data_IF_242730727159
#
_entry.id   IF_242730727159
#
_cell.length_a   1.000
_cell.length_b   1.000
_cell.length_c   1.000
_cell.angle_alpha   90.00
_cell.angle_beta   90.00
_cell.angle_gamma   90.00
#
_symmetry.space_group_name_H-M   'P 1'
#
loop_
_entity.id
_entity.type
_entity.pdbx_description
1 polymer ?
#
# COMPACT_ATOMS: atom_id res chain seq x y z
N UNK A 1 -30.64 -73.35 21.77
CA UNK A 1 -30.03 -71.89 20.92
C UNK A 1 -29.37 -71.20 22.37
N UNK A 2 -27.63 -70.81 22.22
CA UNK A 2 -27.59 -70.29 23.11
C UNK A 2 -27.23 -68.83 23.19
N UNK A 3 -27.68 -68.65 24.04
CA UNK A 3 -27.45 -66.70 24.29
C UNK A 3 -26.25 -66.06 23.83
N UNK A 4 -25.19 -66.95 24.16
CA UNK A 4 -23.80 -66.37 23.26
C UNK A 4 -23.23 -66.32 21.82
N UNK A 5 -24.15 -66.12 21.13
CA UNK A 5 -23.68 -66.34 19.55
C UNK A 5 -24.53 -64.93 19.35
N UNK A 6 -25.23 -64.38 19.74
CA UNK A 6 -25.73 -63.29 19.65
C UNK A 6 -25.16 -61.96 19.71
N UNK A 7 -24.29 -61.89 20.66
CA UNK A 7 -23.57 -60.84 21.36
C UNK A 7 -22.76 -60.56 20.13
N UNK A 8 -21.34 -61.90 19.00
CA UNK A 8 -20.71 -61.19 18.57
C UNK A 8 -20.72 -61.02 17.21
N UNK A 9 -22.34 -60.56 16.90
CA UNK A 9 -22.49 -60.16 15.41
C UNK A 9 -22.58 -58.72 15.73
N UNK A 10 -23.20 -58.34 16.42
CA UNK A 10 -23.52 -56.90 17.29
C UNK A 10 -22.12 -55.62 17.04
N UNK A 11 -20.57 -56.48 17.75
CA UNK A 11 -19.77 -55.99 18.09
C UNK A 11 -18.83 -55.31 17.18
N UNK A 12 -19.08 -56.21 15.84
CA UNK A 12 -18.48 -55.93 14.10
C UNK A 12 -18.43 -54.88 13.62
N UNK A 13 -20.02 -54.61 13.89
CA UNK A 13 -20.73 -52.74 13.22
C UNK A 13 -20.04 -51.70 13.45
N UNK A 14 -19.71 -51.65 14.27
CA UNK A 14 -19.26 -50.10 14.73
C UNK A 14 -18.43 -49.69 15.00
N UNK A 15 -16.87 -50.09 14.40
CA UNK A 15 -15.89 -50.14 14.55
C UNK A 15 -15.22 -49.63 13.26
N UNK A 16 -16.26 -49.68 11.65
CA UNK A 16 -15.85 -49.14 10.61
C UNK A 16 -16.59 -47.56 10.31
N UNK A 17 -16.90 -46.60 11.40
CA UNK A 17 -17.98 -45.67 11.20
C UNK A 17 -17.07 -44.48 11.58
N UNK A 18 -16.00 -44.26 11.46
CA UNK A 18 -15.35 -42.57 11.95
C UNK A 18 -13.81 -42.73 10.56
N UNK A 19 -13.96 -43.50 9.85
CA UNK A 19 -12.72 -43.63 9.11
C UNK A 19 -12.81 -42.39 7.91
N UNK A 20 -14.15 -42.33 7.28
CA UNK A 20 -14.22 -42.05 6.23
C UNK A 20 -14.89 -40.59 5.73
N UNK A 21 -15.16 -40.16 6.81
CA UNK A 21 -15.75 -38.23 6.82
C UNK A 21 -14.83 -37.51 6.74
N UNK A 22 -13.36 -38.04 7.09
CA UNK A 22 -12.35 -37.48 7.08
C UNK A 22 -11.58 -36.95 5.49
N UNK A 23 -12.03 -37.77 4.65
CA UNK A 23 -11.38 -37.54 3.64
C UNK A 23 -12.31 -37.08 2.25
N UNK A 24 -13.11 -36.21 2.46
CA UNK A 24 -13.78 -35.64 2.01
C UNK A 24 -14.46 -34.12 1.80
N UNK A 25 -13.21 -33.51 2.84
CA UNK A 25 -13.22 -32.08 2.24
C UNK A 25 -12.35 -31.85 1.71
N UNK A 26 -12.73 -32.09 -0.01
CA UNK A 26 -12.26 -31.07 -0.87
C UNK A 26 -11.84 -30.04 -0.40
N UNK A 27 -10.85 -29.44 -0.46
CA UNK A 27 -10.22 -28.40 0.17
C UNK A 27 -10.92 -27.49 -0.86
N UNK A 28 -12.34 -26.78 -0.65
CA UNK A 28 -13.16 -25.85 -1.41
C UNK A 28 -11.20 -24.16 -1.55
N UNK A 29 -11.47 -24.84 -3.19
CA UNK A 29 -10.71 -23.69 -3.47
C UNK A 29 -11.31 -22.06 -3.39
N UNK A 30 -10.56 -21.24 -2.07
CA UNK A 30 -10.51 -19.84 -2.03
C UNK A 30 -10.26 -18.91 -3.19
N UNK A 31 -11.28 -18.61 -3.74
CA UNK A 31 -10.71 -17.21 -4.80
C UNK A 31 -10.30 -15.98 -4.00
N UNK A 32 -9.44 -15.45 -4.52
CA UNK A 32 -9.26 -14.01 -3.86
C UNK A 32 -8.58 -12.88 -5.07
N UNK A 33 -8.81 -11.76 -4.67
CA UNK A 33 -9.02 -11.00 -5.54
C UNK A 33 -7.47 -10.05 -5.59
N UNK A 34 -6.48 -9.47 -5.94
CA UNK A 34 -5.38 -9.08 -6.09
C UNK A 34 -5.42 -7.72 -7.02
N UNK A 35 -5.91 -6.38 -6.18
CA UNK A 35 -5.79 -5.38 -7.04
C UNK A 35 -4.69 -4.28 -6.28
N UNK A 36 -4.28 -3.80 -7.77
CA UNK A 36 -3.14 -2.63 -7.42
C UNK A 36 -3.58 -0.98 -8.21
N UNK A 37 -3.31 0.04 -7.92
CA UNK A 37 -2.97 1.35 -8.20
C UNK A 37 -2.75 1.18 -9.59
N UNK A 38 -1.44 0.69 -9.56
CA UNK A 38 -0.38 0.88 -10.83
C UNK A 38 -0.73 -0.32 -11.67
N UNK A 39 0.52 -0.70 -13.01
CA UNK A 39 0.43 -1.53 -13.88
C UNK A 39 0.81 -2.72 -13.48
N UNK A 40 0.21 -3.97 -14.03
CA UNK A 40 0.32 -5.40 -13.65
C UNK A 40 2.20 -5.91 -13.35
N UNK A 41 2.85 -5.22 -14.31
CA UNK A 41 3.93 -5.31 -14.54
C UNK A 41 5.25 -4.63 -13.70
N UNK A 42 4.18 -3.34 -12.87
CA UNK A 42 5.40 -3.04 -12.55
C UNK A 42 6.12 -3.46 -11.29
N UNK A 43 7.43 -3.13 -11.29
CA UNK A 43 7.99 -3.76 -10.33
C UNK A 43 8.03 -3.86 -8.86
N UNK A 44 7.38 -2.43 -8.11
CA UNK A 44 7.38 -2.96 -6.80
C UNK A 44 5.70 -3.81 -6.56
N UNK A 45 4.65 -3.33 -7.53
CA UNK A 45 3.74 -4.75 -7.35
C UNK A 45 4.28 -5.78 -7.87
N UNK A 46 4.91 -6.25 -8.53
CA UNK A 46 4.96 -7.84 -8.62
C UNK A 46 5.98 -8.41 -7.42
N UNK A 47 6.75 -7.42 -7.11
CA UNK A 47 7.64 -8.01 -5.81
C UNK A 47 6.73 -8.12 -4.63
N UNK A 48 5.94 -6.99 -4.47
CA UNK A 48 5.00 -7.31 -3.22
C UNK A 48 3.69 -8.19 -3.13
N UNK A 49 3.31 -8.54 -4.59
CA UNK A 49 2.50 -10.03 -4.95
C UNK A 49 3.01 -11.43 -4.44
N UNK A 50 4.43 -11.04 -4.80
CA UNK A 50 5.17 -12.22 -4.74
C UNK A 50 5.68 -12.24 -3.37
N UNK A 51 5.72 -11.53 -2.19
CA UNK A 51 6.02 -11.42 -1.11
C UNK A 51 4.88 -12.35 0.26
N UNK A 52 3.31 -11.52 -1.11
CA UNK A 52 2.23 -11.98 -0.51
C UNK A 52 2.17 -13.56 -0.61
N UNK A 53 2.18 -13.99 -2.29
CA UNK A 53 1.57 -15.08 -2.01
C UNK A 53 2.72 -15.90 -1.41
N UNK A 54 4.30 -15.78 -1.17
CA UNK A 54 5.36 -16.71 -0.59
C UNK A 54 4.48 -16.92 0.83
N UNK A 55 4.14 -15.77 1.26
CA UNK A 55 3.94 -16.13 3.31
C UNK A 55 2.39 -16.71 3.28
N UNK A 56 1.23 -16.40 2.57
CA UNK A 56 0.30 -17.77 1.87
C UNK A 56 0.68 -19.13 1.76
N UNK A 57 1.91 -19.19 0.76
CA UNK A 57 2.11 -20.67 0.29
C UNK A 57 2.11 -20.87 2.05
N UNK A 58 3.29 -20.48 2.91
CA UNK A 58 3.99 -20.84 4.13
C UNK A 58 2.81 -20.79 5.23
N UNK A 59 1.55 -20.29 5.24
CA UNK A 59 0.27 -20.64 6.00
C UNK A 59 -0.73 -21.51 4.97
N UNK A 60 -0.63 -22.37 4.25
CA UNK A 60 -0.76 -23.71 3.76
C UNK A 60 -1.76 -23.43 2.78
N UNK A 61 -1.69 -22.15 2.16
CA UNK A 61 -2.52 -21.81 0.70
C UNK A 61 -1.29 -21.92 -0.39
N UNK A 62 -1.85 -22.56 -1.31
CA UNK A 62 -1.24 -22.77 -2.45
C UNK A 62 -2.16 -22.45 -3.90
N UNK A 63 -1.92 -21.15 -4.75
CA UNK A 63 -2.77 -21.37 -6.21
C UNK A 63 -2.68 -22.52 -6.90
N UNK A 64 -4.02 -23.10 -7.34
CA UNK A 64 -3.85 -23.73 -8.00
C UNK A 64 -4.13 -25.59 -7.50
N UNK A 65 -4.22 -25.27 -6.21
CA UNK A 65 -4.66 -26.68 -5.04
C UNK A 65 -5.71 -26.10 -4.17
N UNK A 66 -5.54 -24.88 -3.30
CA UNK A 66 -6.95 -24.79 -2.26
C UNK A 66 -6.76 -23.45 -2.33
N UNK A 67 -6.19 -22.66 -2.98
CA UNK A 67 -6.25 -21.01 -3.51
C UNK A 67 -6.55 -20.76 -5.20
N UNK A 68 -7.29 -19.71 -5.39
CA UNK A 68 -7.07 -18.61 -6.93
C UNK A 68 -6.97 -17.51 -6.42
N UNK A 69 -5.74 -17.02 -7.13
CA UNK A 69 -5.51 -15.05 -7.32
C UNK A 69 -5.58 -14.76 -8.42
N UNK A 70 -7.12 -13.71 -8.46
CA UNK A 70 -6.96 -12.75 -9.75
C UNK A 70 -6.76 -11.68 -9.22
N UNK A 71 -5.20 -11.49 -10.17
CA UNK A 71 -4.31 -10.15 -10.25
C UNK A 71 -5.14 -9.10 -11.19
N UNK A 72 -4.81 -8.19 -10.69
CA UNK A 72 -5.68 -6.98 -12.05
C UNK A 72 -4.64 -5.75 -11.12
N UNK A 73 -4.24 -4.93 -12.25
CA UNK A 73 -3.82 -3.41 -12.15
C UNK A 73 -4.42 -2.52 -12.84
N UNK A 74 -4.38 -1.69 -12.41
CA UNK A 74 -5.37 -0.22 -12.80
C UNK A 74 -4.69 1.15 -13.83
N UNK A 75 -3.48 0.51 -13.36
CA UNK A 75 -2.39 2.29 -13.87
C UNK A 75 -2.70 3.44 -13.97
N UNK A 76 -3.13 3.73 -12.24
CA UNK A 76 -3.76 4.92 -12.30
C UNK A 76 -5.10 5.56 -13.00
N UNK A 77 -5.90 4.61 -13.70
CA UNK A 77 -6.85 5.14 -14.33
C UNK A 77 -8.21 4.63 -13.48
N UNK A 78 -9.04 5.80 -13.71
CA UNK A 78 -10.51 5.60 -12.12
C UNK A 78 -11.29 5.05 -12.46
N UNK A 79 -11.22 5.19 -13.88
CA UNK A 79 -12.40 3.83 -15.15
C UNK A 79 -12.13 2.48 -14.48
N UNK A 80 -10.82 2.30 -14.80
CA UNK A 80 -10.72 1.13 -15.12
C UNK A 80 -10.06 0.48 -13.17
N UNK A 81 -10.00 1.31 -12.60
CA UNK A 81 -10.46 1.09 -11.41
C UNK A 81 -12.12 0.34 -10.84
N UNK A 82 -12.84 1.22 -11.53
CA UNK A 82 -14.29 1.09 -11.93
C UNK A 82 -14.67 -0.13 -12.00
N UNK A 83 -14.17 -0.52 -13.32
CA UNK A 83 -14.30 -1.54 -14.02
C UNK A 83 -13.95 -2.56 -13.31
N UNK A 84 -12.63 -3.19 -13.11
CA UNK A 84 -12.07 -4.36 -12.19
C UNK A 84 -12.99 -4.17 -10.98
N UNK A 85 -13.48 -3.35 -10.42
CA UNK A 85 -13.67 -3.76 -9.19
C UNK A 85 -15.48 -4.03 -9.41
N UNK A 86 -16.11 -3.94 -10.50
CA UNK A 86 -17.54 -4.07 -10.99
C UNK A 86 -17.06 -5.87 -11.53
N UNK A 87 -16.32 -6.21 -12.50
CA UNK A 87 -15.62 -7.54 -12.75
C UNK A 87 -15.19 -7.99 -11.54
N UNK A 88 -14.67 -7.98 -10.43
CA UNK A 88 -14.15 -9.04 -9.96
C UNK A 88 -15.17 -9.04 -8.80
N UNK A 89 -15.83 -8.40 -8.63
CA UNK A 89 -17.21 -8.09 -7.44
C UNK A 89 -18.46 -9.35 -7.69
N UNK A 90 -18.64 -9.52 -9.46
CA UNK A 90 -19.68 -10.14 -9.92
C UNK A 90 -19.02 -11.88 -10.13
N UNK A 91 -17.61 -11.77 -9.85
CA UNK A 91 -17.01 -13.36 -9.84
C UNK A 91 -17.20 -13.90 -8.19
N UNK A 92 -17.69 -13.30 -7.84
CA UNK A 92 -18.27 -13.51 -5.91
C UNK A 92 -16.73 -14.04 -5.08
N UNK A 93 -15.86 -13.18 -5.18
CA UNK A 93 -14.84 -13.70 -4.32
C UNK A 93 -14.84 -13.73 -2.99
N UNK A 94 -13.97 -14.81 -2.30
CA UNK A 94 -14.10 -15.05 -0.86
C UNK A 94 -13.13 -13.55 0.01
N UNK A 95 -12.83 -12.86 -0.97
CA UNK A 95 -11.98 -12.22 -0.50
C UNK A 95 -11.47 -10.71 -1.63
N UNK A 96 -11.03 -9.67 -1.07
CA UNK A 96 -10.16 -8.94 -1.90
C UNK A 96 -9.24 -8.33 -0.93
N UNK A 97 -8.11 -8.47 -1.86
CA UNK A 97 -6.78 -7.79 -1.28
C UNK A 97 -6.85 -6.41 -2.61
N UNK A 98 -6.96 -5.00 -1.52
CA UNK A 98 -6.75 -3.83 -2.18
C UNK A 98 -4.99 -3.04 -2.03
N UNK A 99 -4.74 -2.19 -3.06
CA UNK A 99 -3.74 -1.55 -2.83
C UNK A 99 -3.74 0.14 -3.26
N UNK A 100 -4.30 0.94 -2.21
CA UNK A 100 -4.71 2.28 -2.74
C UNK A 100 -5.74 3.09 -1.75
N UNK A 101 -6.08 3.74 -1.54
CA UNK A 101 -7.61 4.46 -1.28
C UNK A 101 -8.38 4.37 -2.12
N UNK A 102 -8.15 5.07 -3.37
CA UNK A 102 -9.00 5.01 -4.98
C UNK A 102 -9.37 3.63 -5.17
N UNK A 103 -8.16 2.69 -5.01
CA UNK A 103 -9.11 0.96 -5.25
C UNK A 103 -9.62 0.50 -4.42
N UNK A 104 -9.53 0.67 -3.13
CA UNK A 104 -10.34 0.45 -1.83
C UNK A 104 -11.58 0.75 -2.17
N UNK A 105 -11.56 2.07 -2.28
CA UNK A 105 -13.06 3.20 -2.81
C UNK A 105 -13.71 2.33 -3.39
N UNK A 106 -13.24 2.20 -5.03
CA UNK A 106 -13.83 1.47 -6.13
C UNK A 106 -14.59 0.17 -5.55
N UNK A 107 -13.79 -0.72 -4.61
CA UNK A 107 -14.35 -2.02 -4.65
C UNK A 107 -15.08 -1.71 -2.93
N UNK A 108 -15.00 -0.73 -2.31
CA UNK A 108 -16.34 -0.28 -1.38
C UNK A 108 -17.53 -0.12 -2.09
N UNK A 109 -17.54 0.66 -2.73
CA UNK A 109 -19.31 1.09 -3.42
C UNK A 109 -19.46 0.02 -4.21
N UNK A 110 -19.02 -0.86 -4.79
CA UNK A 110 -20.04 -2.58 -5.59
C UNK A 110 -20.13 -3.34 -4.11
N UNK A 111 -19.24 -3.48 -3.33
CA UNK A 111 -19.71 -4.24 -2.24
C UNK A 111 -19.93 -4.09 -0.87
N UNK A 112 -21.25 -4.06 0.21
CA UNK A 112 -20.54 -4.16 1.46
C UNK A 112 -20.62 -5.41 2.42
N UNK A 113 -20.46 -6.80 1.49
CA UNK A 113 -20.29 -8.14 2.10
C UNK A 113 -18.82 -8.89 1.83
N UNK A 114 -18.47 -8.70 0.73
CA UNK A 114 -17.22 -9.61 0.28
C UNK A 114 -16.26 -8.64 1.02
N UNK A 115 -15.45 -9.22 2.05
CA UNK A 115 -14.33 -8.73 2.71
C UNK A 115 -13.21 -7.97 2.17
N UNK A 116 -13.08 -7.09 2.16
CA UNK A 116 -11.62 -6.66 1.89
C UNK A 116 -10.87 -6.21 3.03
N UNK A 117 -9.34 -6.79 2.12
CA UNK A 117 -8.22 -5.94 2.89
C UNK A 117 -7.32 -5.17 2.08
N UNK A 118 -7.11 -4.00 2.83
CA UNK A 118 -6.72 -2.99 2.65
C UNK A 118 -4.89 -2.76 2.46
N UNK A 119 -4.37 -2.33 2.07
CA UNK A 119 -2.64 -2.10 1.86
C UNK A 119 -2.54 -0.59 1.57
N UNK A 120 -1.60 0.45 1.87
CA UNK A 120 -1.40 1.45 1.33
C UNK A 120 -2.66 2.44 1.43
N UNK A 121 -2.99 2.65 2.28
CA UNK A 121 -4.65 3.31 2.79
C UNK A 121 -3.71 4.57 3.87
N UNK A 122 -4.48 5.41 3.02
CA UNK A 122 -3.82 7.04 4.06
C UNK A 122 -4.71 7.27 5.11
N UNK A 123 -5.90 7.43 5.30
CA UNK A 123 -6.86 7.61 6.29
C UNK A 123 -8.46 6.84 6.37
N UNK A 124 -8.38 5.76 6.28
CA UNK A 124 -9.42 4.72 6.30
C UNK A 124 -10.59 5.42 7.07
N UNK A 125 -10.28 5.90 8.20
CA UNK A 125 -11.47 6.38 8.92
C UNK A 125 -11.81 7.67 8.40
N UNK A 126 -11.34 8.61 8.00
CA UNK A 126 -11.78 9.72 7.32
C UNK A 126 -12.41 9.63 6.31
N UNK A 127 -11.99 8.54 5.40
CA UNK A 127 -12.70 7.72 4.03
C UNK A 127 -13.86 7.24 4.44
N UNK A 128 -14.19 6.87 5.22
CA UNK A 128 -15.16 5.95 6.28
C UNK A 128 -15.23 4.45 5.76
N UNK A 129 -14.10 4.22 5.42
CA UNK A 129 -13.71 2.60 5.53
C UNK A 129 -13.78 1.73 6.32
N UNK A 130 -13.67 2.38 7.48
CA UNK A 130 -13.56 1.83 8.93
C UNK A 130 -14.37 2.74 10.02
N UNK A 131 -15.35 2.70 10.94
CA UNK A 131 -15.14 3.45 12.24
C UNK A 131 -14.31 3.96 12.79
N UNK A 132 -13.78 3.01 13.25
CA UNK A 132 -11.64 3.19 13.83
C UNK A 132 -11.30 2.46 13.34
N UNK A 133 -9.94 2.66 14.16
CA UNK A 133 -8.56 1.75 13.42
C UNK A 133 -9.15 0.64 14.42
N UNK A 134 -9.07 1.09 15.97
CA UNK A 134 -9.30 -0.46 16.94
C UNK A 134 -10.47 -1.42 16.42
N UNK A 135 -11.47 -0.77 15.77
CA UNK A 135 -12.95 -1.66 15.59
C UNK A 135 -13.49 -1.36 14.21
N UNK A 136 -13.08 -1.96 13.35
CA UNK A 136 -13.69 -1.54 11.95
C UNK A 136 -15.34 -1.45 11.27
N UNK A 137 -15.54 -2.41 11.97
CA UNK A 137 -17.12 -2.57 12.13
C UNK A 137 -17.94 -2.71 10.61
N UNK A 138 -17.08 -2.82 9.79
CA UNK A 138 -17.83 -3.30 8.39
C UNK A 138 -16.98 -4.60 7.58
N UNK A 139 -17.26 -4.63 6.21
CA UNK A 139 -16.34 -5.43 5.36
C UNK A 139 -15.00 -5.46 5.17
N UNK A 140 -14.67 -3.95 5.46
CA UNK A 140 -12.64 -3.53 5.65
C UNK A 140 -12.22 -3.75 6.62
N UNK A 141 -11.35 -4.27 6.51
CA UNK A 141 -9.90 -4.03 7.43
C UNK A 141 -7.86 -3.67 6.50
N UNK A 142 -7.34 -3.28 7.68
CA UNK A 142 -5.73 -3.62 6.80
C UNK A 142 -4.93 -2.56 7.23
N UNK A 143 -4.24 -2.38 6.20
CA UNK A 143 -2.62 -1.39 6.98
C UNK A 143 -2.74 -0.07 6.14
N UNK A 144 -2.38 1.09 7.26
CA UNK A 144 -2.41 2.18 6.82
C UNK A 144 -0.92 2.24 5.99
N UNK A 145 -0.23 3.54 5.24
CA UNK A 145 0.94 3.89 4.67
C UNK A 145 1.07 5.54 5.24
N UNK A 146 0.43 5.92 6.05
CA UNK A 146 0.41 7.54 6.56
C UNK A 146 0.61 6.96 8.06
N UNK A 147 0.98 7.54 8.09
CA UNK A 147 1.40 8.70 10.00
C UNK A 147 1.62 9.71 9.81
N UNK A 148 0.55 10.51 11.03
CA UNK A 148 0.80 12.16 10.35
C UNK A 148 2.08 12.84 10.95
N UNK A 149 3.34 11.84 11.51
CA UNK A 149 4.68 12.48 11.94
C UNK A 149 5.33 12.41 10.84
N UNK A 150 5.43 11.35 9.97
CA UNK A 150 5.69 11.32 8.47
C UNK A 150 6.17 12.74 7.45
N UNK A 151 4.67 13.55 7.46
CA UNK A 151 4.93 15.06 6.54
C UNK A 151 6.61 15.86 7.69
N UNK A 152 6.42 15.41 8.85
CA UNK A 152 7.65 16.21 9.72
C UNK A 152 8.78 15.70 9.17
N UNK A 153 8.67 14.13 9.19
CA UNK A 153 10.15 13.23 8.61
C UNK A 153 10.61 13.71 7.19
N UNK A 154 9.69 14.15 6.60
CA UNK A 154 10.11 13.98 4.88
C UNK A 154 10.77 15.65 4.80
N UNK A 155 10.18 16.59 5.57
CA UNK A 155 10.74 17.94 5.72
C UNK A 155 11.85 17.64 6.05
N UNK A 156 12.60 17.26 7.54
CA UNK A 156 13.48 17.37 7.92
C UNK A 156 14.43 16.48 7.18
N UNK A 157 14.20 15.51 6.20
CA UNK A 157 15.47 14.43 5.35
C UNK A 157 15.49 15.70 4.61
N UNK A 158 14.75 16.58 3.91
CA UNK A 158 15.02 17.17 3.00
C UNK A 158 16.25 18.51 3.16
N UNK A 159 15.78 19.12 4.44
CA UNK A 159 16.99 20.06 5.21
C UNK A 159 18.25 19.81 5.79
N UNK A 160 18.21 18.21 6.16
CA UNK A 160 18.94 17.25 6.59
C UNK A 160 19.97 17.31 5.18
N UNK A 161 19.58 17.15 3.95
CA UNK A 161 20.54 17.03 2.56
C UNK A 161 20.55 18.48 1.84
N UNK A 162 19.53 18.96 2.10
CA UNK A 162 19.74 20.57 1.25
C UNK A 162 19.17 21.63 2.32
N UNK A 163 20.26 22.08 3.21
CA UNK A 163 20.21 23.12 4.58
C UNK A 163 19.61 24.70 3.63
N UNK A 164 19.63 24.88 2.64
CA UNK A 164 19.56 26.35 1.86
C UNK A 164 18.08 26.03 1.34
N UNK A 165 17.61 25.11 1.46
CA UNK A 165 15.91 24.83 1.39
C UNK A 165 15.15 25.77 2.25
N UNK A 166 14.12 26.51 1.50
CA UNK A 166 13.89 27.71 2.24
C UNK A 166 11.52 27.56 1.92
N UNK A 167 11.78 26.68 0.72
CA UNK A 167 10.30 26.86 0.19
C UNK A 167 9.92 25.24 -0.41
N UNK A 168 9.03 24.66 0.05
CA UNK A 168 9.37 23.25 -0.02
C UNK A 168 7.61 22.68 -0.79
N UNK A 169 7.57 22.69 -2.34
CA UNK A 169 6.64 22.07 -2.62
C UNK A 169 6.11 21.14 -2.37
N UNK A 170 4.65 20.53 -1.71
CA UNK A 170 4.15 19.55 -1.63
C UNK A 170 2.86 18.99 -3.16
N UNK A 171 3.26 17.68 -3.70
CA UNK A 171 2.97 17.11 -4.96
C UNK A 171 1.79 16.02 -4.60
N UNK A 172 0.77 16.16 -4.87
CA UNK A 172 -0.45 14.92 -4.51
C UNK A 172 -1.42 15.47 -5.78
N UNK A 173 -2.68 14.80 -5.63
CA UNK A 173 -3.45 14.32 -6.45
C UNK A 173 -4.96 14.73 -5.46
N UNK A 174 -5.58 16.22 -5.38
CA UNK A 174 -6.71 15.98 -4.54
C UNK A 174 -7.51 15.67 -4.91
N UNK A 175 -7.82 14.80 -6.27
CA UNK A 175 -8.78 13.80 -6.29
C UNK A 175 -9.21 12.32 -5.57
N UNK A 176 -7.66 11.96 -5.86
CA UNK A 176 -7.14 10.83 -4.60
C UNK A 176 -7.19 11.37 -3.55
N UNK A 177 -6.45 12.44 -3.30
CA UNK A 177 -6.22 11.90 -1.77
C UNK A 177 -6.62 12.03 -0.38
N UNK A 178 -6.43 11.74 0.26
CA UNK A 178 -7.71 11.67 1.65
C UNK A 178 -8.27 12.90 1.94
N UNK A 179 -9.85 12.79 1.88
CA UNK A 179 -10.90 14.04 1.92
C UNK A 179 -10.41 15.48 1.18
N UNK A 180 -10.40 15.00 -0.23
CA UNK A 180 -9.84 15.83 -1.19
C UNK A 180 -8.71 16.59 -0.86
N UNK A 181 -7.23 15.84 -0.31
CA UNK A 181 -6.14 16.49 -0.20
C UNK A 181 -6.62 17.06 1.76
N UNK A 182 -7.13 17.45 1.70
CA UNK A 182 -7.53 18.22 3.31
C UNK A 182 -7.07 17.58 4.12
N UNK A 183 -6.88 16.47 4.55
CA UNK A 183 -5.59 15.74 4.87
C UNK A 183 -4.46 15.85 5.21
N UNK A 184 -4.11 16.25 4.05
CA UNK A 184 -2.06 16.67 3.80
C UNK A 184 -1.94 17.94 4.32
N UNK A 185 -2.92 18.63 3.35
CA UNK A 185 -3.19 20.26 4.20
C UNK A 185 -2.70 20.82 5.56
N UNK A 186 -3.71 19.91 6.35
CA UNK A 186 -3.57 19.99 7.63
C UNK A 186 -1.93 19.77 8.16
N UNK A 187 -2.13 18.78 7.39
CA UNK A 187 -0.47 18.09 7.89
C UNK A 187 0.75 18.91 8.11
N UNK A 188 0.51 19.73 6.43
CA UNK A 188 1.68 20.72 6.16
C UNK A 188 1.73 21.92 6.57
N UNK A 189 0.51 22.25 7.03
CA UNK A 189 -0.08 23.82 7.93
C UNK A 189 0.61 23.17 9.44
N UNK A 190 0.75 22.00 9.93
CA UNK A 190 1.32 21.80 11.20
C UNK A 190 2.26 21.65 11.20
N UNK A 191 3.38 21.11 9.63
CA UNK A 191 4.40 21.07 9.98
C UNK A 191 5.21 22.28 9.42
N UNK A 192 5.05 23.08 8.63
CA UNK A 192 5.88 24.40 8.09
C UNK A 192 6.56 24.85 8.97
N UNK A 193 5.91 25.32 10.09
CA UNK A 193 6.09 26.67 11.27
C UNK A 193 7.41 25.82 11.80
N UNK A 194 7.58 24.74 11.91
CA UNK A 194 8.46 23.61 12.97
C UNK A 194 9.72 24.02 12.50
N UNK A 195 9.94 23.97 10.77
CA UNK A 195 10.91 23.79 9.93
C UNK A 195 11.35 25.40 9.54
N UNK A 196 10.95 26.52 9.84
CA UNK A 196 10.94 27.48 9.20
C UNK A 196 10.77 27.54 7.49
N UNK A 197 10.07 26.67 6.92
CA UNK A 197 9.68 26.54 5.26
C UNK A 197 8.49 27.50 5.17
N UNK A 198 8.29 28.02 4.14
CA UNK A 198 6.93 28.49 2.99
C UNK A 198 6.41 26.97 2.20
N UNK A 199 5.73 26.33 3.11
CA UNK A 199 5.05 25.62 2.05
C UNK A 199 4.08 26.02 0.74
N UNK A 200 4.22 25.43 -0.23
CA UNK A 200 3.24 25.57 -1.22
C UNK A 200 2.59 24.05 -1.76
N UNK A 201 1.23 24.12 -1.63
CA UNK A 201 0.27 23.04 -1.98
C UNK A 201 0.56 23.34 -3.76
N UNK A 202 1.03 21.90 -4.75
CA UNK A 202 0.70 21.81 -5.53
C UNK A 202 0.10 20.84 -6.24
N UNK A 203 -0.99 20.97 -6.59
CA UNK A 203 -2.14 19.65 -7.03
C UNK A 203 -1.99 19.53 -8.26
N UNK A 204 -1.87 18.79 -8.36
CA UNK A 204 -1.71 17.79 -9.82
C UNK A 204 -3.02 16.66 -10.26
N UNK A 205 -3.41 16.18 -11.26
CA UNK A 205 -4.08 15.57 -11.65
C UNK A 205 -3.62 14.52 -13.07
N UNK A 206 -1.98 15.27 -13.56
CA UNK A 206 -1.60 14.35 -14.33
C UNK A 206 -0.51 15.07 -15.04
N UNK A 207 0.33 14.48 -16.00
CA UNK A 207 1.54 14.87 -16.47
C UNK A 207 2.03 16.14 -16.64
N UNK A 208 0.72 16.67 -17.30
CA UNK A 208 1.07 18.76 -17.74
C UNK A 208 0.52 19.52 -16.35
N UNK A 209 0.27 18.75 -15.89
CA UNK A 209 0.07 19.22 -14.05
C UNK A 209 1.12 19.44 -13.75
N UNK A 210 1.97 18.39 -13.20
CA UNK A 210 3.19 17.80 -13.17
C UNK A 210 4.25 18.75 -13.96
N UNK A 211 4.24 19.05 -15.05
CA UNK A 211 5.07 19.65 -15.78
C UNK A 211 5.14 21.20 -15.09
N UNK A 212 3.59 21.89 -15.23
CA UNK A 212 3.52 23.34 -14.96
C UNK A 212 3.61 23.70 -13.34
N UNK A 213 3.32 22.88 -12.64
CA UNK A 213 3.06 23.53 -11.14
C UNK A 213 4.99 23.35 -10.91
N UNK A 214 5.28 22.13 -11.30
CA UNK A 214 7.12 22.24 -11.22
C UNK A 214 7.65 23.20 -11.68
N UNK A 215 7.36 23.86 -13.21
CA UNK A 215 7.98 24.90 -13.92
C UNK A 215 7.79 26.24 -12.95
N UNK A 216 6.80 26.14 -12.51
CA UNK A 216 6.01 27.60 -11.93
C UNK A 216 6.65 27.89 -10.50
N UNK A 217 7.46 26.69 -9.72
CA UNK A 217 7.91 26.52 -8.66
C UNK A 217 9.26 26.82 -8.21
N UNK A 218 9.87 26.41 -9.68
CA UNK A 218 11.35 26.48 -9.66
C UNK A 218 11.87 28.01 -10.47
N UNK A 219 10.88 28.37 -10.19
CA UNK A 219 11.00 30.48 -10.58
C UNK A 219 11.70 31.46 -9.74
N UNK A 220 11.40 30.88 -8.44
CA UNK A 220 11.80 31.50 -7.46
C UNK A 220 12.79 30.09 -6.92
N UNK A 221 14.30 30.98 -6.08
CA UNK A 221 15.55 29.80 -5.45
C UNK A 221 14.77 29.23 -4.10
N UNK A 222 15.97 28.07 -3.95
CA UNK A 222 15.87 27.79 -2.58
C UNK A 222 14.47 27.18 -2.31
N UNK A 223 14.30 26.05 -3.73
CA UNK A 223 13.25 25.36 -3.83
C UNK A 223 13.39 24.17 -3.35
N UNK A 224 12.51 22.89 -2.37
CA UNK A 224 12.50 21.53 -2.54
C UNK A 224 11.34 20.72 -2.70
N UNK A 225 11.12 19.15 -2.84
CA UNK A 225 10.05 19.14 -3.16
C UNK A 225 9.82 18.02 -2.08
N UNK A 226 8.39 17.74 -1.45
CA UNK A 226 7.83 16.57 -0.92
C UNK A 226 6.86 16.02 -2.12
N UNK A 227 7.00 14.75 -2.84
CA UNK A 227 6.10 14.00 -3.19
C UNK A 227 5.22 13.27 -2.04
N UNK A 228 4.13 13.39 -2.21
CA UNK A 228 3.52 12.96 -1.36
C UNK A 228 2.59 11.49 -1.71
N UNK A 229 2.62 10.37 -0.67
CA UNK A 229 1.85 8.95 -1.18
C UNK A 229 0.72 9.39 -1.93
N UNK A 230 0.61 9.51 -3.34
CA UNK A 230 -0.17 9.30 -3.85
C UNK A 230 -0.35 8.65 -5.50
N UNK A 231 -1.52 7.94 -6.22
CA UNK A 231 -1.43 6.95 -6.85
C UNK A 231 -1.19 7.82 -8.28
N UNK A 232 -1.04 9.36 -8.73
CA UNK A 232 -0.84 9.64 -9.74
C UNK A 232 0.51 10.41 -9.65
N UNK A 233 0.95 10.87 -8.74
CA UNK A 233 2.49 10.71 -8.01
C UNK A 233 3.30 9.32 -8.59
N UNK A 234 2.96 8.36 -8.18
CA UNK A 234 3.48 7.02 -8.32
C UNK A 234 3.63 6.84 -10.22
N UNK A 235 2.19 6.83 -10.35
CA UNK A 235 2.54 6.41 -12.08
C UNK A 235 3.51 7.51 -13.12
N UNK A 236 3.43 8.45 -12.35
CA UNK A 236 3.99 9.65 -13.27
C UNK A 236 5.48 9.64 -12.58
N UNK A 237 6.17 8.79 -11.55
CA UNK A 237 7.47 9.14 -11.10
C UNK A 237 8.43 9.16 -11.44
N UNK A 238 8.72 8.81 -12.89
CA UNK A 238 9.36 9.18 -13.94
C UNK A 238 9.60 10.51 -14.23
N UNK A 239 8.67 11.28 -14.83
CA UNK A 239 8.39 12.11 -14.99
C UNK A 239 9.20 13.55 -14.41
N UNK A 240 8.55 13.14 -12.25
CA UNK A 240 8.99 14.23 -11.59
C UNK A 240 10.40 13.96 -11.29
N UNK A 241 10.83 12.77 -11.20
CA UNK A 241 12.51 12.44 -10.83
C UNK A 241 13.14 13.29 -12.36
N UNK A 242 12.64 13.31 -13.01
CA UNK A 242 13.14 13.89 -14.59
C UNK A 242 13.11 15.83 -14.42
N UNK A 243 12.15 15.65 -13.30
CA UNK A 243 11.86 17.46 -13.87
C UNK A 243 12.91 18.17 -12.59
N UNK A 244 12.74 17.09 -11.21
CA UNK A 244 13.51 17.44 -10.20
C UNK A 244 15.16 17.03 -10.50
N UNK A 245 15.41 16.38 -11.53
CA UNK A 245 16.76 16.49 -11.71
C UNK A 245 17.39 17.63 -12.61
N UNK A 246 16.24 18.19 -13.64
CA UNK A 246 16.67 19.26 -15.05
C UNK A 246 16.63 20.44 -13.99
N UNK A 247 15.73 20.39 -12.77
CA UNK A 247 15.79 21.69 -12.20
C UNK A 247 16.43 21.72 -11.01
N UNK A 248 17.55 20.55 -11.00
CA UNK A 248 18.50 20.70 -9.67
C UNK A 248 17.87 20.78 -8.26
N UNK A 249 16.24 20.73 -8.48
CA UNK A 249 15.29 20.64 -7.37
C UNK A 249 15.15 19.50 -6.07
N UNK A 250 16.55 19.53 -4.87
CA UNK A 250 16.44 18.54 -3.65
C UNK A 250 14.96 17.72 -4.07
N UNK A 251 14.60 16.82 -3.46
CA UNK A 251 13.18 16.29 -3.51
C UNK A 251 13.29 15.01 -2.57
N UNK A 252 12.30 15.00 -1.63
CA UNK A 252 12.16 14.04 -0.98
C UNK A 252 10.36 12.70 -1.54
N UNK A 253 10.77 11.32 -1.42
CA UNK A 253 9.49 10.92 -2.05
C UNK A 253 8.77 9.75 -0.80
N UNK A 254 8.25 9.63 -1.13
CA UNK A 254 7.08 8.46 0.14
C UNK A 254 7.87 7.02 -0.26
N UNK A 255 8.04 6.46 -1.50
CA UNK A 255 7.99 5.51 -2.10
C UNK A 255 9.36 5.03 -2.33
N UNK A 256 10.26 3.68 -2.04
CA UNK A 256 11.33 3.42 -2.25
C UNK A 256 11.53 3.02 -4.02
N UNK A 257 11.03 2.81 -4.71
CA UNK A 257 10.72 2.91 -6.24
C UNK A 257 11.44 3.80 -7.13
N UNK A 258 10.74 5.12 -6.20
CA UNK A 258 11.15 6.14 -7.05
C UNK A 258 12.58 6.45 -6.85
N UNK A 259 13.33 6.44 -5.78
CA UNK A 259 15.01 6.14 -5.43
C UNK A 259 15.43 5.13 -6.43
N UNK A 260 14.82 4.20 -6.81
CA UNK A 260 15.59 3.16 -7.90
C UNK A 260 15.56 3.83 -9.07
N UNK A 261 14.47 4.59 -9.68
CA UNK A 261 13.69 5.09 -11.09
C UNK A 261 14.97 6.78 -10.70
N UNK A 262 15.53 7.01 -10.12
CA UNK A 262 16.68 7.96 -10.16
C UNK A 262 16.46 8.77 -9.14
N UNK A 263 15.79 9.16 -8.29
CA UNK A 263 15.29 10.24 -7.29
C UNK A 263 16.00 10.05 -6.32
N UNK A 264 16.20 11.12 -5.50
CA UNK A 264 17.15 11.36 -4.32
C UNK A 264 17.15 11.18 -3.27
N UNK A 265 16.12 10.77 -2.65
CA UNK A 265 15.94 10.05 -1.66
C UNK A 265 14.30 9.93 -1.09
N UNK A 266 13.80 8.57 -0.53
CA UNK A 266 12.57 8.53 0.15
C UNK A 266 12.71 7.69 1.53
N UNK A 267 11.36 7.92 2.52
CA UNK A 267 11.55 7.43 3.21
C UNK A 267 9.50 7.28 3.40
N UNK A 268 9.75 6.18 3.75
CA UNK A 268 8.08 5.39 3.76
C UNK A 268 8.23 4.17 3.90
N UNK A 269 7.47 3.32 3.77
CA UNK A 269 6.76 2.15 4.59
C UNK A 269 7.34 0.88 3.24
N UNK A 270 7.43 -0.15 3.81
CA UNK A 270 8.19 -1.38 3.37
C UNK A 270 6.56 -1.95 2.73
N UNK A 271 6.23 -1.30 1.43
CA UNK A 271 5.61 -1.92 0.92
C UNK A 271 5.05 -3.75 0.90
N UNK A 272 6.08 -4.50 0.43
CA UNK A 272 6.23 -5.85 0.58
C UNK A 272 6.43 -6.37 1.91
N UNK A 273 6.46 -5.82 2.88
CA UNK A 273 6.18 -6.37 4.50
C UNK A 273 4.85 -5.68 4.83
N UNK A 274 4.45 -4.61 4.48
CA UNK A 274 2.70 -4.70 4.44
C UNK A 274 1.77 -6.06 3.92
N UNK A 275 2.32 -6.76 2.19
CA UNK A 275 1.79 -7.61 1.90
C UNK A 275 1.78 -8.76 2.78
N UNK A 276 3.16 -9.10 3.59
CA UNK A 276 3.48 -10.23 4.24
C UNK A 276 2.46 -10.14 5.29
N UNK A 277 2.37 -9.24 5.87
CA UNK A 277 1.24 -9.20 6.80
C UNK A 277 0.12 -8.97 6.52
N UNK A 278 -0.37 -8.60 5.96
CA UNK A 278 -1.79 -8.60 4.73
C UNK A 278 -2.00 -10.43 4.83
N UNK A 279 -1.10 -10.91 4.09
CA UNK A 279 -1.55 -12.24 4.05
C UNK A 279 -1.42 -13.06 5.47
N UNK A 280 -1.09 -12.71 6.80
CA UNK A 280 -1.90 -13.07 8.06
C UNK A 280 -3.42 -12.71 8.28
N UNK A 281 -3.57 -11.64 7.50
CA UNK A 281 -5.20 -11.15 7.81
C UNK A 281 -6.10 -11.91 6.81
N UNK A 282 -5.69 -11.91 5.36
CA UNK A 282 -6.01 -12.60 4.37
C UNK A 282 -6.70 -14.49 5.07
N UNK A 283 -5.23 -14.80 5.56
CA UNK A 283 -5.34 -15.95 6.15
C UNK A 283 -6.44 -16.17 7.45
N UNK A 284 -6.75 -15.68 8.04
CA UNK A 284 -7.86 -15.05 9.27
C UNK A 284 -9.26 -15.33 8.85
N UNK A 285 -9.36 -14.69 7.62
CA UNK A 285 -10.70 -14.14 7.29
C UNK A 285 -11.09 -15.27 6.25
N UNK A 286 -10.34 -15.86 6.01
CA UNK A 286 -10.30 -17.18 4.68
C UNK A 286 -10.54 -18.13 5.81
N UNK A 287 -9.95 -18.24 7.08
CA UNK A 287 -10.42 -19.33 8.15
C UNK A 287 -11.79 -18.60 9.43
N UNK A 288 -12.50 -17.83 8.48
CA UNK A 288 -13.84 -17.35 9.37
C UNK A 288 -13.89 -16.04 10.49
N UNK A 289 -12.66 -15.30 10.39
CA UNK A 289 -12.52 -14.21 11.20
C UNK A 289 -13.31 -12.98 10.28
N UNK A 290 -14.11 -12.54 11.09
CA UNK A 290 -14.61 -11.01 10.48
C UNK A 290 -13.75 -9.81 10.06
N UNK A 291 -13.79 -9.16 9.25
CA UNK A 291 -12.95 -7.90 9.40
C UNK A 291 -13.30 -6.80 10.16
N UNK A 292 -14.36 -6.53 10.56
CA UNK A 292 -15.09 -5.85 11.13
C UNK A 292 -14.39 -5.94 13.05
N UNK A 293 -13.60 -7.05 13.39
CA UNK A 293 -12.50 -7.62 14.22
C UNK A 293 -11.36 -7.54 14.58
N UNK A 294 -10.95 -7.23 13.26
CA UNK A 294 -9.67 -6.93 12.88
C UNK A 294 -9.08 -5.73 12.85
N UNK A 295 -8.55 -5.21 13.81
CA UNK A 295 -7.54 -3.53 13.91
C UNK A 295 -6.82 -3.93 12.82
N UNK A 296 -7.29 -2.33 12.00
CA UNK A 296 -6.55 -1.54 11.04
C UNK A 296 -4.80 -1.42 11.76
N UNK A 297 -4.42 -1.48 11.15
CA UNK A 297 -2.30 -1.73 11.53
C UNK A 297 -2.06 -0.20 10.87
N UNK A 298 -1.40 0.17 11.55
CA UNK A 298 -0.61 1.74 11.13
C UNK A 298 0.96 0.38 11.26
N UNK A 299 1.86 1.47 10.18
CA UNK A 299 2.97 1.00 9.45
C UNK A 299 4.02 1.05 10.67
N UNK A 300 4.68 0.08 10.89
CA UNK A 300 5.86 -0.56 12.03
C UNK A 300 6.89 -0.34 11.16
N UNK A 301 7.14 -0.72 9.99
CA UNK A 301 8.53 -1.00 9.30
C UNK A 301 8.54 0.77 8.11
N UNK A 302 9.59 1.48 8.32
CA UNK A 302 9.78 2.49 7.39
C UNK A 302 11.19 2.44 7.11
N UNK A 303 11.31 2.52 5.68
CA UNK A 303 12.62 2.17 4.82
C UNK A 303 12.94 4.06 4.69
N UNK A 304 14.34 4.02 4.70
CA UNK A 304 15.31 5.26 4.23
C UNK A 304 16.15 4.35 3.15
N UNK A 305 15.65 5.34 1.93
CA UNK A 305 16.86 5.12 0.64
C UNK A 305 17.08 6.02 0.18
N UNK A 306 18.26 6.12 -0.22
CA UNK A 306 19.02 7.66 -0.24
C UNK A 306 19.96 6.91 -1.73
N UNK A 307 20.17 7.88 -2.64
CA UNK A 307 20.48 8.17 -4.27
C UNK A 307 21.61 8.54 -4.10
N UNK A 308 22.86 8.33 -3.38
CA UNK A 308 24.54 8.98 -3.61
C UNK A 308 24.43 9.59 -4.95
N UNK A 309 24.84 8.82 -6.03
CA UNK A 309 24.55 8.91 -7.43
C UNK A 309 24.08 10.91 -7.64
N UNK A 310 22.78 10.51 -7.51
CA UNK A 310 21.86 11.63 -7.68
C UNK A 310 22.03 13.11 -6.72
N UNK A 311 22.34 12.86 -5.37
CA UNK A 311 23.24 13.77 -4.50
C UNK A 311 24.02 14.24 -4.95
N UNK A 312 25.37 13.42 -5.21
CA UNK A 312 26.00 13.97 -6.03
C UNK A 312 26.29 14.78 -7.49
N UNK A 313 25.30 14.36 -8.69
CA UNK A 313 24.85 15.16 -9.66
C UNK A 313 23.89 16.64 -9.58
N UNK A 314 23.10 16.55 -8.25
CA UNK A 314 22.62 17.88 -7.71
C UNK A 314 23.53 18.63 -6.85
N UNK A 315 24.99 18.56 -7.05
CA UNK A 315 25.82 18.89 -5.82
C UNK A 315 25.30 18.82 -4.45
N UNK A 316 25.30 18.06 -3.85
CA UNK A 316 24.26 17.73 -2.29
C UNK A 316 25.89 16.93 -1.64
N UNK A 317 25.69 17.46 -0.80
CA UNK A 317 26.62 16.25 0.31
C UNK A 317 25.32 15.61 1.33
N UNK A 318 25.55 14.27 1.00
CA UNK A 318 24.81 13.41 1.98
C UNK A 318 26.07 13.72 3.34
N UNK A 319 24.98 13.89 4.23
CA UNK A 319 26.17 13.80 5.40
C UNK A 319 26.16 12.33 6.31
N UNK A 320 27.17 12.10 6.20
CA UNK A 320 27.38 10.54 6.99
C UNK A 320 26.83 10.36 7.75
N UNK A 321 25.75 10.85 8.28
CA UNK A 321 25.18 10.30 9.63
C UNK A 321 23.67 9.94 9.38
N UNK A 322 23.66 10.38 8.09
CA UNK A 322 22.03 10.53 7.30
C UNK A 322 22.75 8.95 6.49
N UNK A 323 23.56 8.67 5.89
CA UNK A 323 24.09 7.67 5.21
C UNK A 323 23.70 6.26 6.18
N UNK A 324 24.84 6.53 7.57
CA UNK A 324 24.92 5.28 8.21
C UNK A 324 23.12 5.24 8.64
N UNK A 325 22.31 5.95 8.81
CA UNK A 325 20.79 5.47 8.80
C UNK A 325 20.18 5.21 7.94
N UNK A 326 20.38 5.08 6.74
CA UNK A 326 20.09 4.87 5.59
C UNK A 326 19.82 3.54 5.53
N UNK A 327 18.52 2.97 5.10
CA UNK A 327 18.51 1.53 4.94
C UNK A 327 19.24 0.94 3.54
N UNK A 328 19.21 1.94 2.66
CA UNK A 328 19.61 1.19 1.26
C UNK A 328 19.90 2.74 0.95
N UNK A 329 21.15 1.86 0.25
CA UNK A 329 22.15 3.15 -0.13
C UNK A 329 22.58 2.60 -2.20
N UNK A 330 21.66 4.03 -2.71
CA UNK A 330 22.15 3.49 -4.84
C UNK A 330 23.56 4.65 -5.15
N UNK A 331 24.34 3.63 -5.33
CA UNK A 331 25.85 4.51 -5.54
C UNK A 331 25.94 4.67 -7.31
#
# INVERSE_FOLDING_TARGET
MRRREFITVLGGAAASWPLSVRAQQRDEVRRIGVVVNVAVDDPEAQASVAAFKQTMQQLGWSEGRNLQIDFRGAAGDPEKMQAIAKELVALNPHLILTRSTPVTEAFLRQSRTIPIVFTVVSDPVGERFVESLARPGGNATGFTNVESSLTGKWVELLKEVAPGVKRVAFLFNPKLAPGGGSYYTRLIEATAPRFSIAPTVAPINGAADIERAIGEFVREPNGGLVVLPDATTLVNRRLIVALADRHRLPAVYAFRIVVIDGGLMSYGIDIPDQYRQAAGYVDRILKGAKPAELPVQLPTKFVLSVNLKTAKALGLDVPSLLQQRADDLIE
#
